data_IF_402032407097
#
_entry.id   IF_402032407097
#
_cell.length_a   1.000
_cell.length_b   1.000
_cell.length_c   1.000
_cell.angle_alpha   90.00
_cell.angle_beta   90.00
_cell.angle_gamma   90.00
#
_symmetry.space_group_name_H-M   'P 1'
#
loop_
_entity.id
_entity.type
_entity.pdbx_description
1 polymer ?
#
# COMPACT_ATOMS: atom_id res chain seq x y z
N UNK A 1 20.35 3.79 -2.93
CA UNK A 1 20.93 3.56 -1.55
C UNK A 1 21.50 2.71 -1.47
N UNK A 2 21.41 1.48 -1.30
CA UNK A 2 22.42 0.68 -0.40
C UNK A 2 24.09 1.36 -1.16
N UNK A 3 24.14 1.06 -2.88
CA UNK A 3 25.59 1.52 -3.22
C UNK A 3 25.89 3.01 -2.87
N UNK A 4 25.17 3.71 -2.92
CA UNK A 4 25.50 5.32 -2.36
C UNK A 4 25.54 5.23 -1.02
N UNK A 5 25.16 4.58 -0.28
CA UNK A 5 25.63 4.32 1.41
C UNK A 5 27.30 4.38 1.72
N UNK A 6 27.66 2.81 0.54
CA UNK A 6 28.49 2.66 0.39
C UNK A 6 30.03 3.21 -0.49
N UNK A 7 29.33 4.00 -0.68
CA UNK A 7 30.44 5.40 -1.32
C UNK A 7 30.72 5.96 -0.58
N UNK A 8 29.32 7.05 0.31
CA UNK A 8 29.71 7.71 1.42
C UNK A 8 30.56 7.47 2.25
N UNK A 9 30.48 5.70 2.70
CA UNK A 9 31.22 5.59 3.60
C UNK A 9 32.61 5.46 3.03
N UNK A 10 32.64 5.46 1.37
CA UNK A 10 34.39 5.01 0.42
C UNK A 10 34.74 3.73 1.09
N UNK A 11 33.34 2.87 1.16
CA UNK A 11 33.68 1.19 0.84
C UNK A 11 34.29 1.24 -0.38
N UNK A 12 33.33 1.43 -1.11
CA UNK A 12 33.45 1.25 -2.96
C UNK A 12 33.26 2.54 -3.53
N UNK A 13 33.99 2.96 -4.36
CA UNK A 13 34.36 3.97 -5.17
C UNK A 13 33.30 4.52 -5.75
N UNK A 14 32.99 6.22 -6.08
CA UNK A 14 32.27 6.66 -6.78
C UNK A 14 32.17 6.54 -8.16
N UNK A 15 31.01 6.86 -8.72
CA UNK A 15 30.81 6.75 -9.98
C UNK A 15 32.17 7.50 -11.05
N UNK A 16 32.52 8.77 -10.68
CA UNK A 16 33.79 9.61 -11.00
C UNK A 16 34.92 8.75 -10.84
N UNK A 17 34.79 8.34 -9.92
CA UNK A 17 36.68 7.73 -9.65
C UNK A 17 36.45 6.27 -10.39
N UNK A 18 35.26 5.45 -10.61
CA UNK A 18 34.94 4.58 -11.50
C UNK A 18 35.75 4.81 -13.01
N UNK A 19 34.91 6.07 -13.34
CA UNK A 19 35.04 6.50 -14.66
C UNK A 19 36.50 6.92 -15.10
N UNK A 20 37.37 7.51 -14.37
CA UNK A 20 38.48 8.19 -14.35
C UNK A 20 39.44 6.98 -14.18
N UNK A 21 38.97 5.94 -13.30
CA UNK A 21 39.78 4.76 -13.55
C UNK A 21 39.84 4.05 -15.12
N UNK A 22 38.84 4.59 -15.41
CA UNK A 22 38.80 3.59 -16.76
C UNK A 22 39.50 4.36 -17.98
N UNK A 23 40.23 3.81 -18.73
CA UNK A 23 41.65 4.06 -19.51
C UNK A 23 41.08 4.56 -20.49
N UNK A 24 41.42 5.15 -21.69
CA UNK A 24 40.98 5.72 -23.20
C UNK A 24 40.85 4.89 -24.02
N UNK A 25 40.77 3.59 -23.67
CA UNK A 25 40.50 2.30 -24.34
C UNK A 25 38.90 1.87 -24.03
N UNK A 26 38.37 2.00 -23.01
CA UNK A 26 37.07 1.74 -22.27
C UNK A 26 35.90 2.90 -22.12
N UNK A 27 36.03 3.92 -23.49
CA UNK A 27 35.05 4.63 -23.65
C UNK A 27 33.92 4.36 -24.15
N UNK A 28 32.67 4.48 -23.52
CA UNK A 28 31.37 4.06 -23.98
C UNK A 28 30.59 5.41 -23.76
N UNK A 29 29.73 5.46 -24.52
CA UNK A 29 28.80 7.30 -24.48
C UNK A 29 27.58 6.32 -25.13
N UNK A 30 26.68 6.23 -24.03
CA UNK A 30 25.37 5.63 -24.15
C UNK A 30 23.77 6.36 -24.53
N UNK A 31 23.28 7.49 -25.41
CA UNK A 31 22.07 7.96 -25.38
C UNK A 31 23.13 9.79 -24.97
N UNK A 32 24.27 9.86 -25.07
CA UNK A 32 24.85 11.11 -24.53
C UNK A 32 25.31 10.76 -23.28
N UNK A 33 25.21 9.75 -22.21
CA UNK A 33 25.47 9.71 -21.22
C UNK A 33 26.97 8.87 -20.85
N UNK A 34 27.83 9.21 -20.60
CA UNK A 34 29.34 8.45 -20.48
C UNK A 34 28.89 7.47 -19.35
N UNK A 35 29.04 6.43 -20.02
CA UNK A 35 29.15 5.09 -18.94
C UNK A 35 30.65 4.23 -19.61
N UNK A 36 31.73 4.76 -19.45
CA UNK A 36 32.86 4.31 -19.28
C UNK A 36 33.09 3.73 -17.98
N UNK A 37 32.90 2.54 -17.50
CA UNK A 37 33.30 1.99 -16.48
C UNK A 37 34.41 0.61 -16.58
N UNK A 38 35.52 0.75 -15.88
CA UNK A 38 36.33 -0.49 -16.33
C UNK A 38 35.89 -1.72 -15.52
N UNK A 39 35.80 -3.35 -16.66
CA UNK A 39 35.33 -4.12 -16.17
C UNK A 39 36.12 -5.01 -15.06
N UNK A 40 37.46 -4.83 -14.92
CA UNK A 40 38.81 -5.31 -14.24
C UNK A 40 38.78 -4.89 -12.72
N UNK A 41 38.26 -5.33 -11.90
CA UNK A 41 37.89 -5.00 -10.19
C UNK A 41 39.60 -5.67 -10.22
N UNK A 42 40.55 -6.16 -10.27
CA UNK A 42 41.58 -6.00 -9.74
C UNK A 42 42.50 -4.79 -9.61
N UNK A 43 41.85 -3.63 -10.07
CA UNK A 43 43.15 -2.23 -10.33
C UNK A 43 42.14 -1.57 -9.15
N UNK A 44 41.08 -1.97 -8.61
CA UNK A 44 40.89 -1.01 -7.70
C UNK A 44 41.67 -1.46 -6.12
N UNK A 45 42.41 -0.81 -5.77
CA UNK A 45 43.04 -1.23 -4.13
C UNK A 45 41.96 -1.35 -3.16
N UNK A 46 41.64 -2.59 -2.98
CA UNK A 46 41.38 -2.98 -1.23
C UNK A 46 41.33 -2.06 -0.33
N UNK A 47 40.43 -1.74 0.07
CA UNK A 47 40.21 -0.57 1.32
C UNK A 47 40.27 -1.56 2.18
N UNK A 48 41.55 -1.28 3.87
CA UNK A 48 41.19 -1.93 4.65
C UNK A 48 40.49 -2.43 5.13
N UNK A 49 40.82 -3.56 5.29
CA UNK A 49 39.41 -4.64 6.05
C UNK A 49 39.70 -4.69 7.72
N UNK A 50 39.42 -3.34 7.87
CA UNK A 50 39.50 -3.01 9.67
C UNK A 50 38.24 -2.96 10.33
N UNK A 51 37.20 -2.90 9.41
CA UNK A 51 35.97 -2.66 9.80
C UNK A 51 35.00 -4.04 9.68
N UNK A 52 34.34 -4.41 11.23
CA UNK A 52 33.59 -5.27 11.23
C UNK A 52 32.47 -5.08 10.31
N UNK A 53 31.71 -6.49 9.05
CA UNK A 53 30.76 -5.92 8.33
C UNK A 53 29.24 -5.61 9.07
N UNK A 54 28.94 -5.72 10.69
CA UNK A 54 27.98 -5.86 11.38
C UNK A 54 27.79 -4.52 11.55
N UNK A 55 28.57 -3.44 12.09
CA UNK A 55 28.73 -2.23 12.07
C UNK A 55 28.43 -1.59 11.24
N UNK A 56 28.64 -1.92 10.04
CA UNK A 56 28.16 -1.29 8.75
C UNK A 56 26.90 -1.32 7.75
N UNK A 57 26.07 -2.19 8.65
CA UNK A 57 24.69 -3.00 8.27
C UNK A 57 23.59 -1.90 9.23
N UNK A 58 24.51 -1.94 10.34
CA UNK A 58 23.78 -0.92 11.34
C UNK A 58 23.30 0.70 11.41
N UNK A 59 24.70 1.05 10.55
CA UNK A 59 25.08 2.29 10.17
C UNK A 59 23.97 2.89 8.78
N UNK A 60 24.08 1.81 7.74
CA UNK A 60 23.64 1.76 6.36
C UNK A 60 22.05 1.71 6.78
N UNK A 61 21.28 1.52 7.44
CA UNK A 61 19.57 1.47 7.96
C UNK A 61 19.27 2.81 8.67
N UNK A 62 20.74 3.07 9.77
CA UNK A 62 20.06 4.75 9.98
C UNK A 62 20.74 5.97 9.28
N UNK A 63 21.40 5.39 8.38
CA UNK A 63 21.93 6.58 7.34
C UNK A 63 20.30 6.89 6.67
N UNK A 64 19.78 5.90 6.05
CA UNK A 64 18.31 5.30 4.86
C UNK A 64 17.70 5.84 6.06
N UNK A 65 16.98 5.28 7.43
CA UNK A 65 16.34 6.64 8.06
C UNK A 65 16.08 7.76 8.35
N UNK A 66 17.42 8.16 8.69
CA UNK A 66 17.50 9.81 8.60
C UNK A 66 17.37 10.87 7.31
N UNK A 67 17.56 9.83 6.48
CA UNK A 67 17.28 10.15 5.04
C UNK A 67 15.96 10.44 4.54
N UNK A 68 15.62 9.90 5.42
CA UNK A 68 13.92 9.41 5.29
C UNK A 68 13.18 10.64 6.21
N UNK A 69 13.60 10.84 7.07
CA UNK A 69 13.41 11.75 8.17
C UNK A 69 13.52 13.23 7.65
N UNK A 70 14.56 13.57 7.08
CA UNK A 70 15.06 15.02 6.95
C UNK A 70 13.54 15.65 5.83
N UNK A 71 12.53 15.17 5.40
CA UNK A 71 11.26 15.27 4.84
C UNK A 71 10.13 15.68 5.75
N UNK A 72 9.94 14.73 6.46
CA UNK A 72 9.35 14.88 7.80
C UNK A 72 9.34 14.60 9.31
N UNK A 73 8.95 16.07 10.00
CA UNK A 73 9.23 16.33 11.37
C UNK A 73 8.09 15.04 11.85
N UNK A 74 8.39 14.72 12.99
CA UNK A 74 7.55 13.52 13.61
C UNK A 74 8.66 13.63 15.30
N UNK A 75 7.74 13.95 16.05
CA UNK A 75 7.53 14.01 17.15
C UNK A 75 7.79 12.71 17.65
N UNK A 76 8.62 12.51 18.58
CA UNK A 76 8.72 11.86 20.73
C UNK A 76 8.67 10.47 20.47
N UNK A 77 9.85 9.60 20.35
CA UNK A 77 9.89 8.87 21.25
C UNK A 77 11.15 8.16 22.16
N UNK A 78 10.96 8.42 23.29
CA UNK A 78 11.70 8.03 24.50
C UNK A 78 12.62 6.96 24.51
N UNK A 79 13.51 6.48 24.53
CA UNK A 79 14.69 5.93 24.71
C UNK A 79 15.03 4.88 25.88
N UNK A 80 13.92 3.80 26.11
CA UNK A 80 14.01 3.01 27.45
C UNK A 80 15.27 2.24 27.07
N UNK A 81 16.54 2.65 28.11
CA UNK A 81 17.80 1.35 27.72
C UNK A 81 17.13 0.32 28.45
N UNK A 82 17.41 -0.94 27.77
CA UNK A 82 17.76 -2.40 28.76
C UNK A 82 18.84 -2.92 28.50
N UNK A 83 19.50 -3.47 29.72
CA UNK A 83 20.58 -4.03 29.72
C UNK A 83 20.95 -5.44 29.63
N UNK A 84 21.67 -6.07 29.21
CA UNK A 84 22.43 -7.54 29.61
C UNK A 84 21.96 -8.37 28.67
N UNK A 85 23.05 -9.21 28.30
CA UNK A 85 23.28 -10.74 27.85
C UNK A 85 23.42 -11.27 26.64
N UNK A 86 24.34 -11.29 26.00
CA UNK A 86 25.22 -12.32 24.82
C UNK A 86 24.79 -13.12 24.11
N UNK A 87 24.24 -12.82 22.92
CA UNK A 87 24.53 -13.71 21.72
C UNK A 87 23.96 -14.05 20.77
N UNK A 88 24.47 -12.88 19.94
CA UNK A 88 23.34 -11.73 18.84
C UNK A 88 24.00 -12.29 17.36
N UNK A 89 24.86 -13.04 16.87
CA UNK A 89 25.30 -13.57 15.57
C UNK A 89 24.81 -14.76 14.69
N UNK A 90 23.99 -15.45 15.41
CA UNK A 90 22.76 -16.48 14.84
C UNK A 90 21.56 -16.15 14.24
N UNK A 91 20.49 -14.72 15.41
CA UNK A 91 19.31 -14.53 14.87
C UNK A 91 19.29 -13.52 14.15
N UNK A 92 19.83 -12.88 13.07
CA UNK A 92 19.91 -11.95 12.24
C UNK A 92 19.41 -12.66 10.91
N UNK A 93 19.04 -13.85 10.85
CA UNK A 93 18.62 -14.66 9.51
C UNK A 93 17.50 -15.23 9.52
N UNK A 94 16.65 -15.01 10.60
CA UNK A 94 15.14 -15.48 11.10
C UNK A 94 14.79 -13.78 10.22
N UNK A 95 13.83 -14.23 9.38
CA UNK A 95 12.67 -13.16 8.81
C UNK A 95 12.86 -12.97 10.35
N UNK A 96 12.77 -11.29 10.84
CA UNK A 96 12.41 -10.10 11.44
C UNK A 96 11.10 -10.48 11.77
N UNK A 97 9.82 -10.49 12.04
CA UNK A 97 8.18 -10.86 12.10
C UNK A 97 8.14 -9.30 12.13
N UNK A 98 8.60 -8.41 11.19
CA UNK A 98 8.19 -7.16 11.51
C UNK A 98 6.49 -7.31 11.38
N UNK A 99 6.16 -7.42 13.06
CA UNK A 99 4.50 -7.49 12.58
C UNK A 99 4.10 -5.80 11.89
N UNK A 100 3.85 -6.32 10.89
CA UNK A 100 3.26 -5.02 10.07
C UNK A 100 1.89 -4.29 10.72
N UNK A 101 2.17 -3.42 11.31
CA UNK A 101 1.41 -2.43 12.22
C UNK A 101 -0.16 -2.98 11.77
N UNK A 102 -1.17 -3.72 12.56
CA UNK A 102 -2.75 -3.76 12.05
C UNK A 102 -2.99 -3.17 11.25
N UNK A 103 -3.33 -2.55 9.90
CA UNK A 103 -3.65 -1.41 9.36
C UNK A 103 -3.05 -1.02 8.12
N UNK A 104 -1.97 -1.73 7.64
CA UNK A 104 -0.87 -0.97 6.81
C UNK A 104 -1.75 -2.39 5.29
N UNK A 105 -2.59 -2.75 4.90
CA UNK A 105 -2.92 -4.09 4.00
C UNK A 105 -3.47 -3.18 2.96
N UNK A 106 -2.81 -2.50 2.07
CA UNK A 106 -3.50 -1.63 1.01
C UNK A 106 -3.00 -2.12 0.08
N UNK A 107 -4.08 -1.93 -1.27
CA UNK A 107 -3.85 -1.84 -2.99
C UNK A 107 -4.23 -1.11 -3.67
N UNK A 108 -3.68 0.07 -4.06
CA UNK A 108 -4.04 0.93 -4.60
C UNK A 108 -4.05 0.62 -6.24
N UNK A 109 -5.01 0.99 -7.20
CA UNK A 109 -5.42 0.55 -8.82
C UNK A 109 -5.40 1.99 -8.88
N UNK A 110 -4.13 2.83 -9.33
CA UNK A 110 -4.03 3.84 -10.11
C UNK A 110 -4.92 3.85 -11.44
N UNK A 111 -5.98 4.73 -11.42
CA UNK A 111 -6.25 4.82 -13.13
C UNK A 111 -5.16 5.64 -14.38
N UNK A 112 -4.73 4.89 -15.19
CA UNK A 112 -4.24 5.10 -16.26
C UNK A 112 -5.30 5.35 -17.32
N UNK A 113 -4.74 6.29 -18.29
CA UNK A 113 -5.52 6.74 -19.14
C UNK A 113 -5.40 4.91 -20.21
N UNK A 114 -4.28 4.75 -20.26
CA UNK A 114 -3.97 3.38 -20.68
C UNK A 114 -5.03 2.12 -20.51
N UNK A 115 -5.37 2.21 -19.43
CA UNK A 115 -6.91 1.40 -19.05
C UNK A 115 -8.12 1.72 -19.32
N UNK A 116 -8.22 2.71 -19.99
CA UNK A 116 -9.57 3.06 -20.55
C UNK A 116 -10.27 2.21 -22.01
N UNK A 117 -11.08 1.86 -21.82
CA UNK A 117 -11.45 0.97 -22.78
C UNK A 117 -12.01 2.02 -23.62
N UNK A 118 -12.29 1.40 -25.13
CA UNK A 118 -12.85 2.11 -26.27
C UNK A 118 -13.92 2.42 -25.70
N UNK A 119 -14.65 1.46 -24.75
CA UNK A 119 -16.18 1.21 -24.56
C UNK A 119 -16.56 2.60 -22.97
N UNK A 120 -15.40 2.21 -22.56
CA UNK A 120 -15.08 3.74 -21.47
C UNK A 120 -14.95 5.09 -21.34
N UNK A 121 -14.25 4.90 -23.02
CA UNK A 121 -13.89 6.19 -23.56
C UNK A 121 -15.14 6.74 -24.46
N UNK A 122 -16.55 6.22 -24.66
CA UNK A 122 -17.57 6.44 -25.42
C UNK A 122 -18.65 7.38 -24.11
N UNK A 123 -18.17 7.21 -23.20
CA UNK A 123 -19.03 7.71 -22.30
C UNK A 123 -18.32 9.40 -21.87
N UNK A 124 -18.22 9.94 -22.64
CA UNK A 124 -17.56 10.89 -22.72
C UNK A 124 -18.65 12.40 -22.70
N UNK A 125 -19.08 12.69 -22.03
CA UNK A 125 -19.60 13.54 -21.02
C UNK A 125 -19.10 14.44 -20.15
N UNK A 126 -18.99 13.25 -19.08
CA UNK A 126 -17.96 14.31 -18.13
C UNK A 126 -17.22 12.88 -17.10
N UNK A 127 -16.43 13.58 -16.93
CA UNK A 127 -14.90 13.30 -16.29
C UNK A 127 -14.85 12.66 -14.86
N UNK A 128 -16.04 13.40 -14.23
CA UNK A 128 -16.41 12.52 -12.90
C UNK A 128 -17.25 11.29 -12.97
N UNK A 129 -18.07 11.02 -13.43
CA UNK A 129 -18.72 9.96 -13.59
C UNK A 129 -17.88 8.66 -14.71
N UNK A 130 -16.98 9.09 -15.42
CA UNK A 130 -15.98 8.48 -15.71
C UNK A 130 -15.33 7.58 -15.00
N UNK A 131 -14.61 8.29 -13.84
CA UNK A 131 -14.12 7.99 -13.05
C UNK A 131 -14.52 7.31 -12.08
N UNK A 132 -16.01 7.74 -11.79
CA UNK A 132 -16.66 6.67 -10.96
C UNK A 132 -17.03 5.61 -11.65
N UNK A 133 -17.64 5.29 -12.95
CA UNK A 133 -17.66 4.14 -13.30
C UNK A 133 -16.44 3.38 -13.20
N UNK A 134 -15.33 3.45 -13.74
CA UNK A 134 -14.34 3.64 -13.59
C UNK A 134 -13.78 2.25 -11.90
N UNK A 135 -14.15 3.37 -11.33
CA UNK A 135 -13.70 2.40 -9.84
C UNK A 135 -14.72 1.38 -9.75
N UNK A 136 -16.53 1.82 -9.62
CA UNK A 136 -16.93 0.64 -9.93
C UNK A 136 -16.71 -0.98 -10.54
N UNK A 137 -16.35 -0.47 -11.68
CA UNK A 137 -16.16 -1.71 -12.93
C UNK A 137 -14.90 -2.31 -11.98
N UNK A 138 -13.82 -2.02 -11.67
CA UNK A 138 -12.51 -2.40 -10.48
C UNK A 138 -13.18 -2.73 -9.63
N UNK A 139 -13.75 -2.23 -8.59
CA UNK A 139 -14.26 -2.82 -7.21
C UNK A 139 -15.37 -3.97 -7.71
N UNK A 140 -15.81 -4.32 -8.98
CA UNK A 140 -16.98 -5.66 -8.87
C UNK A 140 -15.98 -6.60 -9.73
N UNK A 141 -14.65 -6.57 -10.42
CA UNK A 141 -13.78 -7.07 -11.02
C UNK A 141 -13.60 -8.09 -10.01
N UNK A 142 -12.69 -6.76 -8.64
CA UNK A 142 -12.02 -7.37 -7.49
C UNK A 142 -12.83 -8.58 -6.65
N UNK A 143 -14.17 -7.78 -6.49
CA UNK A 143 -14.72 -8.89 -5.97
C UNK A 143 -15.59 -10.21 -6.64
N UNK A 144 -15.42 -10.37 -7.43
CA UNK A 144 -15.80 -11.46 -8.78
C UNK A 144 -14.13 -12.40 -8.58
N UNK A 145 -13.09 -11.80 -8.75
CA UNK A 145 -12.37 -12.34 -8.17
C UNK A 145 -12.15 -13.33 -6.91
N UNK A 146 -12.89 -12.69 -6.04
CA UNK A 146 -12.31 -12.65 -4.29
C UNK A 146 -13.25 -14.04 -4.68
N UNK A 147 -14.71 -13.64 -5.05
CA UNK A 147 -15.69 -14.88 -4.82
C UNK A 147 -15.45 -15.87 -5.57
N UNK A 148 -15.09 -15.79 -7.12
CA UNK A 148 -15.25 -16.76 -7.83
C UNK A 148 -13.83 -17.28 -8.17
N UNK A 149 -12.68 -16.99 -7.61
CA UNK A 149 -11.58 -17.30 -8.42
C UNK A 149 -11.04 -17.68 -6.67
N UNK A 150 -11.14 -17.40 -5.38
CA UNK A 150 -10.81 -17.54 -4.69
C UNK A 150 -11.45 -17.89 -3.66
N UNK A 151 -12.56 -17.97 -3.65
CA UNK A 151 -13.85 -18.90 -2.77
C UNK A 151 -14.04 -17.77 -1.72
N UNK A 152 -13.65 -16.74 -1.70
CA UNK A 152 -13.78 -15.83 -0.49
C UNK A 152 -15.42 -15.70 -0.23
N UNK A 153 -16.21 -15.63 0.81
CA UNK A 153 -17.63 -15.17 0.63
C UNK A 153 -17.27 -13.67 1.28
N UNK A 154 -18.18 -12.72 0.17
CA UNK A 154 -18.22 -11.24 0.55
C UNK A 154 -19.21 -10.72 0.15
N UNK A 155 -19.88 -10.16 1.60
CA UNK A 155 -21.53 -9.58 1.94
C UNK A 155 -21.07 -7.91 2.14
N UNK A 156 -21.99 -6.82 1.37
CA UNK A 156 -21.34 -5.92 1.66
C UNK A 156 -22.17 -5.43 2.79
N UNK A 157 -21.47 -4.56 3.94
CA UNK A 157 -21.98 -4.13 5.00
C UNK A 157 -22.81 -2.62 4.62
N UNK A 158 -23.93 -2.60 4.95
CA UNK A 158 -24.65 -1.89 4.55
C UNK A 158 -24.55 -0.91 5.86
N UNK A 159 -24.02 0.36 5.92
CA UNK A 159 -23.57 1.59 6.45
C UNK A 159 -25.28 2.08 6.97
N UNK A 160 -25.55 1.47 8.09
CA UNK A 160 -27.30 1.73 7.97
C UNK A 160 -27.27 2.99 8.89
N UNK A 161 -28.07 3.74 7.69
CA UNK A 161 -28.29 5.69 8.01
C UNK A 161 -28.37 5.52 9.58
N UNK A 162 -27.52 5.87 10.30
CA UNK A 162 -27.61 6.45 11.72
C UNK A 162 -27.43 7.92 11.52
N UNK A 163 -28.60 8.19 10.47
CA UNK A 163 -29.21 9.48 10.33
C UNK A 163 -30.02 9.77 11.65
N UNK A 164 -29.38 9.81 12.70
CA UNK A 164 -30.70 10.85 13.81
C UNK A 164 -31.54 11.40 13.17
N UNK A 165 -33.02 11.39 12.36
CA UNK A 165 -33.73 11.91 12.85
C UNK A 165 -34.29 12.81 14.29
N UNK A 166 -33.27 13.60 14.59
CA UNK A 166 -33.42 14.76 15.34
C UNK A 166 -34.34 15.51 15.29
N UNK A 167 -35.84 15.12 14.75
CA UNK A 167 -36.66 16.23 15.19
C UNK A 167 -37.45 16.54 16.24
N UNK A 168 -37.05 16.99 17.25
CA UNK A 168 -37.28 17.86 17.91
C UNK A 168 -38.51 18.91 17.58
N UNK A 169 -39.24 18.51 17.02
CA UNK A 169 -40.60 19.85 16.90
C UNK A 169 -41.34 19.77 18.22
N UNK A 170 -40.63 20.57 19.38
CA UNK A 170 -41.91 20.44 20.27
C UNK A 170 -41.95 22.13 20.80
N UNK A 171 -43.30 22.70 20.15
CA UNK A 171 -43.96 24.12 20.64
C UNK A 171 -43.38 24.96 21.39
N UNK A 172 -43.01 25.51 21.63
CA UNK A 172 -43.81 27.17 22.39
C UNK A 172 -43.40 28.66 21.65
N UNK A 173 -44.73 29.07 22.08
CA UNK A 173 -44.98 30.62 21.68
C UNK A 173 -44.70 31.12 22.94
N UNK A 174 -43.76 32.05 23.03
CA UNK A 174 -44.42 34.16 23.77
C UNK A 174 -43.73 34.44 23.41
N UNK A 175 -44.04 36.01 22.46
CA UNK A 175 -44.11 37.14 23.30
C UNK A 175 -43.28 38.05 23.94
N UNK A 176 -42.71 38.97 23.79
CA UNK A 176 -42.73 39.91 24.20
C UNK A 176 -41.60 40.92 24.08
N UNK A 177 -41.83 42.69 23.35
CA UNK A 177 -40.82 43.47 23.33
C UNK A 177 -40.05 44.26 24.22
N UNK A 178 -38.48 45.02 23.62
CA UNK A 178 -38.86 46.40 24.11
C UNK A 178 -36.79 46.47 24.33
N UNK A 179 -36.85 47.40 23.11
CA UNK A 179 -35.63 48.10 22.70
C UNK A 179 -35.55 49.52 23.74
N UNK A 180 -34.31 50.60 23.92
CA UNK A 180 -32.92 51.00 23.33
C UNK A 180 -31.59 50.69 23.98
N UNK A 181 -30.82 50.75 23.79
CA UNK A 181 -29.56 52.08 23.33
C UNK A 181 -28.61 51.73 24.37
N UNK A 182 -26.88 51.64 23.99
CA UNK A 182 -26.13 52.03 24.51
C UNK A 182 -24.73 52.20 23.69
N UNK A 183 -24.10 53.14 23.01
CA UNK A 183 -23.09 54.05 22.20
C UNK A 183 -21.72 53.11 22.68
N UNK A 184 -20.86 53.06 22.32
CA UNK A 184 -19.28 53.39 22.87
C UNK A 184 -18.36 53.09 21.97
N UNK A 185 -17.05 53.01 21.71
CA UNK A 185 -16.42 54.17 20.05
C UNK A 185 -15.24 53.64 19.27
N UNK A 186 -14.55 53.91 18.33
CA UNK A 186 -13.59 53.02 17.75
C UNK A 186 -12.44 52.71 17.69
N UNK A 187 -11.80 52.15 17.77
CA UNK A 187 -10.23 52.35 16.98
C UNK A 187 -9.54 50.66 17.26
N UNK A 188 -9.09 50.16 15.83
CA UNK A 188 -7.75 49.32 15.97
C UNK A 188 -7.72 49.11 14.55
N UNK A 189 -7.08 49.60 13.63
CA UNK A 189 -6.00 49.61 12.70
C UNK A 189 -5.52 47.87 11.94
N UNK A 190 -6.77 47.78 11.22
CA UNK A 190 -6.50 46.99 9.86
C UNK A 190 -5.15 46.57 9.55
N UNK A 191 -4.33 45.91 10.06
CA UNK A 191 -3.20 45.41 9.42
C UNK A 191 -3.99 44.24 8.14
N UNK A 192 -3.46 44.73 6.89
CA UNK A 192 -3.66 44.29 5.49
C UNK A 192 -2.86 42.87 6.02
N UNK A 193 -3.36 41.62 6.18
CA UNK A 193 -2.49 40.24 5.99
C UNK A 193 -3.43 39.59 4.92
N UNK A 194 -2.43 39.62 4.01
CA UNK A 194 -3.08 38.84 2.81
C UNK A 194 -3.49 37.55 3.23
N UNK A 195 -4.35 36.95 3.22
CA UNK A 195 -4.23 35.86 3.80
C UNK A 195 -4.61 34.83 2.02
N UNK A 196 -3.68 34.18 2.19
CA UNK A 196 -3.78 33.28 1.07
C UNK A 196 -4.67 32.20 1.39
N UNK A 197 -5.62 32.16 1.63
CA UNK A 197 -6.06 30.95 2.63
C UNK A 197 -7.61 30.54 1.78
N UNK A 198 -7.78 30.92 0.94
CA UNK A 198 -8.81 30.71 -0.41
C UNK A 198 -8.39 30.06 -1.16
N UNK A 199 -8.96 28.27 -0.93
CA UNK A 199 -8.98 27.36 -3.20
C UNK A 199 -9.06 26.07 -2.70
N UNK A 200 -9.16 25.30 -1.18
CA UNK A 200 -9.62 23.99 -1.11
C UNK A 200 -11.19 24.20 -1.03
N UNK A 201 -11.33 24.03 -2.69
CA UNK A 201 -12.89 23.41 -2.74
C UNK A 201 -13.64 22.20 -1.36
N UNK A 202 -15.05 22.55 -1.41
CA UNK A 202 -15.23 21.44 -1.20
C UNK A 202 -15.02 19.98 -0.98
N UNK A 203 -14.27 19.66 -0.27
CA UNK A 203 -14.09 18.32 -0.42
C UNK A 203 -15.19 17.55 -0.07
N UNK A 204 -16.11 16.95 -1.02
CA UNK A 204 -17.12 15.87 -0.63
C UNK A 204 -16.13 14.49 -0.23
N UNK A 205 -16.71 14.36 1.17
CA UNK A 205 -16.30 13.35 1.82
C UNK A 205 -16.57 11.98 1.75
N UNK A 206 -16.56 11.43 0.54
CA UNK A 206 -16.77 9.94 0.09
C UNK A 206 -16.16 9.20 1.02
N UNK A 207 -17.56 8.63 1.47
CA UNK A 207 -17.58 7.67 3.03
C UNK A 207 -17.18 6.03 2.24
N UNK A 208 -15.94 5.33 2.81
CA UNK A 208 -15.85 4.17 2.11
C UNK A 208 -16.77 3.18 2.28
N UNK A 209 -16.63 2.13 1.44
CA UNK A 209 -17.36 1.10 1.00
C UNK A 209 -17.41 -0.37 1.72
N UNK A 210 -17.96 -1.04 2.84
CA UNK A 210 -17.27 -2.35 3.40
C UNK A 210 -18.52 -3.38 3.08
N UNK A 211 -17.10 -4.55 2.94
CA UNK A 211 -17.30 -5.61 2.91
C UNK A 211 -17.04 -6.35 3.64
N UNK A 212 -18.00 -7.51 4.51
CA UNK A 212 -17.38 -8.41 5.05
C UNK A 212 -17.67 -9.79 4.90
N UNK A 213 -16.19 -9.89 4.83
CA UNK A 213 -15.66 -11.52 3.81
C UNK A 213 -14.90 -12.69 4.89
N UNK A 214 -15.50 -13.71 4.58
CA UNK A 214 -14.57 -14.74 5.34
C UNK A 214 -14.56 -15.67 3.76
N UNK A 215 -13.17 -16.82 4.58
CA UNK A 215 -12.55 -17.12 3.85
C UNK A 215 -12.57 -18.90 4.69
N UNK A 216 -12.90 -19.93 3.85
CA UNK A 216 -12.94 -21.40 4.60
C UNK A 216 -11.35 -22.03 4.34
N UNK A 217 -10.90 -22.08 3.31
CA UNK A 217 -9.56 -22.84 2.87
C UNK A 217 -8.64 -21.83 2.78
N UNK A 218 -7.50 -22.46 2.93
CA UNK A 218 -5.75 -21.87 3.10
C UNK A 218 -5.21 -22.34 1.82
N UNK A 219 -5.82 -21.07 0.79
CA UNK A 219 -5.83 -21.38 -0.77
C UNK A 219 -4.74 -20.62 -1.45
N UNK A 220 -4.00 -19.75 -0.45
CA UNK A 220 -2.79 -19.19 -0.77
C UNK A 220 -1.56 -20.00 -0.71
N UNK A 221 -2.06 -21.14 0.08
CA UNK A 221 -0.72 -22.29 0.20
C UNK A 221 -0.59 -23.06 -0.89
N UNK A 222 0.61 -23.51 -1.28
CA UNK A 222 1.03 -24.68 -2.29
C UNK A 222 0.55 -24.24 -3.53
N UNK A 223 -0.05 -23.03 -3.96
CA UNK A 223 -0.47 -22.41 -5.44
C UNK A 223 0.07 -22.99 -6.04
N UNK A 224 1.62 -22.50 -5.98
CA UNK A 224 2.65 -22.57 -7.09
C UNK A 224 2.66 -23.89 -7.68
N UNK A 225 2.69 -24.86 -6.62
CA UNK A 225 2.97 -25.97 -7.38
C UNK A 225 1.94 -26.80 -7.67
N UNK A 226 0.74 -26.19 -7.13
CA UNK A 226 -0.34 -26.75 -7.95
C UNK A 226 -0.42 -26.60 -9.33
N UNK A 227 -0.52 -25.14 -9.68
CA UNK A 227 -0.10 -24.61 -11.03
C UNK A 227 1.17 -25.31 -12.02
N UNK A 228 1.62 -25.72 -11.57
CA UNK A 228 2.98 -25.83 -12.04
C UNK A 228 2.24 -27.52 -12.43
N UNK A 229 1.40 -28.56 -11.78
CA UNK A 229 0.75 -29.94 -11.50
C UNK A 229 -0.24 -29.84 -13.05
N UNK A 230 -0.99 -28.69 -12.60
CA UNK A 230 -2.07 -28.78 -13.62
C UNK A 230 -1.32 -28.10 -15.51
N UNK A 231 -0.39 -27.51 -15.55
CA UNK A 231 0.48 -26.96 -16.31
C UNK A 231 1.28 -27.95 -17.05
N UNK A 232 1.55 -29.25 -16.07
CA UNK A 232 2.38 -30.35 -16.54
C UNK A 232 1.25 -31.15 -17.02
N UNK A 233 0.06 -31.59 -16.39
CA UNK A 233 -1.40 -32.27 -16.93
C UNK A 233 -1.90 -32.39 -18.29
N UNK A 234 -1.37 -30.86 -19.01
CA UNK A 234 -1.94 -30.57 -20.34
C UNK A 234 -3.45 -29.67 -20.06
N UNK A 235 -3.32 -29.22 -18.98
CA UNK A 235 -4.82 -28.43 -18.81
C UNK A 235 -4.83 -26.79 -19.48
N UNK A 236 -4.96 -26.91 -20.68
CA UNK A 236 -4.98 -25.55 -21.65
C UNK A 236 -6.06 -25.01 -21.15
N UNK A 237 -5.93 -23.85 -20.06
CA UNK A 237 -7.03 -22.91 -19.88
C UNK A 237 -6.91 -21.69 -21.03
N UNK A 238 -7.89 -21.56 -21.67
CA UNK A 238 -7.55 -20.18 -22.33
C UNK A 238 -7.18 -18.48 -21.68
N UNK A 239 -7.70 -18.74 -20.52
CA UNK A 239 -7.63 -17.28 -19.38
C UNK A 239 -6.73 -17.44 -18.06
N UNK A 240 -5.94 -16.99 -18.03
CA UNK A 240 -5.36 -16.88 -16.53
C UNK A 240 -5.88 -16.76 -15.44
N UNK A 241 -7.12 -15.96 -15.51
CA UNK A 241 -8.06 -16.24 -14.00
C UNK A 241 -8.82 -17.77 -14.21
N UNK A 242 -9.13 -18.56 -15.47
CA UNK A 242 -9.29 -19.87 -15.49
C UNK A 242 -8.89 -20.56 -14.54
N UNK A 243 -7.07 -20.71 -15.00
CA UNK A 243 -6.51 -21.48 -14.28
C UNK A 243 -5.96 -21.33 -12.99
N UNK A 244 -6.45 -19.68 -12.52
CA UNK A 244 -6.18 -19.55 -11.17
C UNK A 244 -7.19 -20.02 -10.61
N UNK A 245 -8.84 -20.16 -11.05
CA UNK A 245 -9.95 -20.68 -10.44
C UNK A 245 -9.79 -22.30 -9.87
N UNK A 246 -9.37 -23.19 -11.56
CA UNK A 246 -8.94 -24.50 -11.37
C UNK A 246 -7.67 -24.88 -10.14
N UNK A 247 -6.56 -23.93 -9.88
CA UNK A 247 -5.71 -24.50 -9.03
C UNK A 247 -6.58 -24.16 -7.58
N UNK A 248 -7.47 -22.83 -7.37
CA UNK A 248 -7.92 -23.00 -6.22
C UNK A 248 -9.25 -24.39 -5.49
N UNK A 249 -9.57 -24.23 -6.95
CA UNK A 249 -10.50 -25.93 -7.10
C UNK A 249 -9.77 -27.13 -6.39
N UNK A 250 -8.89 -27.38 -6.89
CA UNK A 250 -8.13 -28.40 -6.79
C UNK A 250 -7.30 -28.23 -4.97
N UNK A 251 -6.57 -27.10 -5.10
CA UNK A 251 -6.38 -27.10 -3.22
C UNK A 251 -7.15 -27.40 -2.17
N UNK A 252 -8.82 -26.63 -2.92
CA UNK A 252 -9.67 -27.17 -1.73
C UNK A 252 -10.15 -29.18 -2.24
N UNK A 253 -10.41 -29.50 -3.27
CA UNK A 253 -10.25 -31.40 -3.07
C UNK A 253 -8.85 -31.30 -2.57
N UNK A 254 -7.61 -31.16 -2.56
CA UNK A 254 -6.64 -31.87 -1.90
C UNK A 254 -6.85 -31.45 -0.06
N UNK A 255 -7.42 -30.25 -0.33
CA UNK A 255 -7.40 -30.09 1.49
C UNK A 255 -8.74 -30.87 2.37
N UNK A 256 -9.94 -30.71 1.30
CA UNK A 256 -11.05 -31.46 1.92
C UNK A 256 -11.71 -33.06 2.16
N UNK A 257 -10.63 -33.34 1.67
CA UNK A 257 -10.07 -35.21 1.97
C UNK A 257 -10.40 -35.84 3.28
N UNK A 258 -9.43 -35.07 4.21
CA UNK A 258 -9.77 -35.06 5.70
C UNK A 258 -10.59 -34.57 6.78
N UNK A 259 -11.29 -33.63 6.55
CA UNK A 259 -12.43 -33.68 7.51
C UNK A 259 -13.51 -32.58 7.28
N UNK A 260 -14.44 -32.73 7.40
CA UNK A 260 -15.57 -31.60 7.16
C UNK A 260 -15.48 -30.56 7.97
N UNK A 261 -15.05 -29.52 7.37
CA UNK A 261 -14.38 -28.37 8.20
C UNK A 261 -15.13 -27.33 7.43
N UNK A 262 -16.76 -27.32 7.81
CA UNK A 262 -17.28 -26.05 7.79
C UNK A 262 -17.00 -24.91 8.49
N UNK A 263 -15.83 -24.89 8.87
CA UNK A 263 -15.26 -23.78 9.91
C UNK A 263 -14.73 -23.07 8.93
N UNK A 264 -14.99 -21.54 9.55
CA UNK A 264 -14.45 -20.57 8.98
C UNK A 264 -12.28 -20.57 9.19
N UNK A 265 -12.02 -20.08 8.12
CA UNK A 265 -10.42 -20.20 8.80
C UNK A 265 -10.16 -18.81 8.89
N UNK A 266 -10.61 -17.71 8.60
CA UNK A 266 -10.81 -16.46 8.99
C UNK A 266 -11.42 -15.43 8.74
N UNK A 267 -11.69 -14.32 9.03
CA UNK A 267 -12.73 -13.58 8.92
C UNK A 267 -12.24 -12.23 8.56
N UNK A 268 -12.48 -11.23 8.04
CA UNK A 268 -11.79 -9.89 7.53
C UNK A 268 -12.76 -8.79 7.63
N UNK A 269 -12.64 -7.20 7.34
CA UNK A 269 -13.59 -6.49 6.59
C UNK A 269 -12.43 -5.91 5.47
N UNK A 270 -13.19 -6.05 3.87
CA UNK A 270 -12.82 -5.22 3.16
C UNK A 270 -13.21 -3.89 2.65
N UNK A 271 -12.52 -2.84 3.06
CA UNK A 271 -12.82 -1.03 3.03
C UNK A 271 -12.53 -0.80 1.52
N UNK A 272 -13.36 -0.83 0.73
CA UNK A 272 -13.10 0.17 -0.45
C UNK A 272 -13.14 1.48 -0.76
N UNK A 273 -12.17 2.44 -0.93
CA UNK A 273 -12.06 3.97 -0.76
C UNK A 273 -11.90 3.97 -2.33
N UNK A 274 -12.91 5.32 -2.81
CA UNK A 274 -12.52 5.50 -4.14
C UNK A 274 -12.15 7.34 -4.10
N UNK A 275 -10.96 7.53 -4.53
CA UNK A 275 -10.72 8.80 -4.69
C UNK A 275 -10.92 9.46 -6.47
N UNK A 276 -11.75 10.44 -6.39
CA UNK A 276 -11.95 10.83 -7.59
C UNK A 276 -11.27 12.09 -8.17
N UNK A 277 -10.08 12.64 -7.30
CA UNK A 277 -9.31 13.82 -7.72
C UNK A 277 -8.27 13.68 -8.78
N UNK A 278 -7.85 14.80 -9.34
CA UNK A 278 -6.72 14.10 -10.06
C UNK A 278 -5.80 13.03 -10.51
N UNK A 279 -5.70 12.54 -9.70
CA UNK A 279 -5.46 10.63 -9.63
C UNK A 279 -6.05 10.27 -8.85
N UNK A 280 -7.25 10.16 -9.88
CA UNK A 280 -8.17 8.84 -10.06
C UNK A 280 -7.43 7.16 -9.12
N UNK A 281 -8.30 6.63 -8.35
CA UNK A 281 -7.73 5.59 -7.37
C UNK A 281 -8.73 4.92 -6.84
N UNK A 282 -8.67 3.57 -6.88
CA UNK A 282 -9.64 2.84 -5.85
C UNK A 282 -8.49 1.72 -4.95
N UNK A 283 -9.07 2.15 -3.61
CA UNK A 283 -8.18 1.95 -2.35
C UNK A 283 -8.91 0.67 -1.49
N UNK A 284 -8.20 -0.47 -1.50
CA UNK A 284 -8.74 -1.55 -1.34
C UNK A 284 -7.69 -1.91 0.48
N UNK A 285 -8.24 -1.57 1.30
CA UNK A 285 -7.96 -2.04 2.58
C UNK A 285 -8.25 -3.45 3.54
N UNK A 286 -7.84 -4.66 3.59
CA UNK A 286 -8.00 -5.53 4.29
C UNK A 286 -7.74 -5.10 6.08
N UNK A 287 -8.79 -5.51 6.60
CA UNK A 287 -8.69 -5.42 8.20
C UNK A 287 -9.60 -6.80 8.57
N UNK A 288 -8.59 -7.00 9.65
CA UNK A 288 -8.48 -8.47 10.24
C UNK A 288 -10.01 -8.44 11.30
N UNK A 289 -10.81 -9.27 11.14
CA UNK A 289 -11.79 -9.08 12.23
C UNK A 289 -11.61 -9.65 13.76
N UNK A 290 -10.39 -10.27 13.56
CA UNK A 290 -9.75 -11.15 14.96
C UNK A 290 -8.53 -11.19 14.64
N UNK A 291 -7.54 -11.33 15.80
CA UNK A 291 -5.98 -11.16 15.92
C UNK A 291 -5.63 -12.21 15.20
N UNK A 292 -5.65 -12.68 13.97
CA UNK A 292 -5.25 -14.10 13.08
C UNK A 292 -4.02 -13.98 11.89
N UNK A 293 -3.09 -14.45 12.57
CA UNK A 293 -1.90 -14.41 11.98
C UNK A 293 -1.50 -14.94 10.40
N UNK A 294 -2.74 -15.74 10.17
CA UNK A 294 -3.24 -16.05 9.01
C UNK A 294 -3.29 -15.76 7.53
N UNK A 295 -4.48 -14.16 8.13
CA UNK A 295 -4.52 -12.76 7.51
C UNK A 295 -3.57 -12.38 6.47
N UNK A 296 -2.03 -12.45 7.20
CA UNK A 296 -1.26 -11.75 6.78
C UNK A 296 -0.25 -12.43 5.80
N UNK A 297 -0.66 -13.56 5.71
CA UNK A 297 -0.09 -14.74 4.62
C UNK A 297 -0.95 -14.86 3.39
N UNK A 298 -2.29 -14.43 4.01
CA UNK A 298 -3.21 -14.60 2.63
C UNK A 298 -3.02 -12.87 2.00
N UNK A 299 -3.22 -11.91 2.84
CA UNK A 299 -2.75 -10.71 2.03
C UNK A 299 -1.47 -10.45 1.50
N UNK A 300 -0.33 -10.86 1.89
CA UNK A 300 1.09 -11.20 1.50
C UNK A 300 0.73 -12.06 0.09
N UNK A 301 -0.18 -13.28 0.02
CA UNK A 301 -0.31 -13.69 -1.25
C UNK A 301 -0.90 -12.99 -2.44
N UNK A 302 -2.15 -12.33 -1.60
CA UNK A 302 -2.81 -11.23 -2.25
C UNK A 302 -2.14 -9.72 -3.15
N UNK A 303 -1.17 -9.33 -2.47
CA UNK A 303 -0.58 -8.45 -3.15
C UNK A 303 0.40 -8.83 -4.16
N UNK A 304 0.69 -10.25 -4.51
CA UNK A 304 1.73 -10.59 -5.37
C UNK A 304 0.64 -11.06 -6.50
N UNK A 305 -0.87 -11.49 -5.91
CA UNK A 305 -1.51 -11.92 -7.36
C UNK A 305 -2.13 -10.82 -7.89
N UNK A 306 -2.66 -9.71 -7.38
CA UNK A 306 -3.12 -8.91 -8.21
C UNK A 306 -2.40 -7.71 -8.75
N UNK A 307 -0.84 -8.01 -8.85
CA UNK A 307 0.38 -6.93 -9.14
C UNK A 307 0.51 -7.79 -10.33
N UNK A 308 -0.11 -8.63 -11.05
CA UNK A 308 0.41 -9.40 -12.22
C UNK A 308 -1.28 -9.64 -13.07
#
# INVERSE_FOLDING_TARGET
>A
MVILFLQTEGIIPTIEELREAAGCEEQLIIDGWDCSLRLDCTLYRRRREDDKPGDKESSCYLQVLRLSESGKECCGCERGKTSLGDTDAVRSLHPREQVARPGNYRLEFPMKDEHLTEELSRIHVDPERLREAWAERITCVLLEVLRDTLTVSCEKVQADLAEETSDSEETTESKMEVDPEEQEPPTKRQRMQENENDKDGPTVDIKPVTYSCSLKHDIWVGRRKMRRTLQRSGSSSSSRLALEKLVTEKLIEETGNGQDRDETLTEFHLEVTREIKDNAFVRFAMIPSKEKQLLNYFITSWKVFFQK
#
